data_IF_740054498825
#
_entry.id   IF_740054498825
#
_cell.length_a   1.000
_cell.length_b   1.000
_cell.length_c   1.000
_cell.angle_alpha   90.00
_cell.angle_beta   90.00
_cell.angle_gamma   90.00
#
_symmetry.space_group_name_H-M   'P 1'
#
loop_
_entity.id
_entity.type
_entity.pdbx_description
1 polymer ?
#
# COMPACT_ATOMS: atom_id res chain seq x y z
N UNK A 1 10.40 -0.50 7.99
CA UNK A 1 9.51 -0.22 8.68
C UNK A 1 10.19 -0.63 10.70
N UNK A 2 9.67 -0.54 11.46
CA UNK A 2 9.67 -0.96 12.53
C UNK A 2 8.88 -2.03 12.76
N UNK A 3 9.59 -3.10 13.21
CA UNK A 3 8.40 -4.23 13.62
C UNK A 3 7.18 -4.05 14.16
N UNK A 4 7.38 -3.57 15.04
CA UNK A 4 5.81 -2.82 16.15
C UNK A 4 4.95 -2.19 15.06
N UNK A 5 5.44 -1.03 13.79
CA UNK A 5 4.13 -1.22 12.85
C UNK A 5 3.61 -1.60 11.99
N UNK A 6 4.98 -2.45 11.38
CA UNK A 6 4.55 -3.25 10.21
C UNK A 6 3.48 -4.65 10.82
N UNK A 7 3.69 -4.61 12.16
CA UNK A 7 2.83 -6.28 12.77
C UNK A 7 0.92 -5.40 13.13
N UNK A 8 1.05 -4.20 13.28
CA UNK A 8 -0.15 -3.48 13.45
C UNK A 8 -1.00 -3.76 12.30
N UNK A 9 0.16 -4.04 10.70
CA UNK A 9 -0.25 -3.58 9.59
C UNK A 9 -1.05 -4.73 9.08
N UNK A 10 -0.39 -5.91 9.51
CA UNK A 10 -0.45 -7.56 9.35
C UNK A 10 -1.57 -8.09 10.28
N UNK A 11 -1.73 -7.74 11.52
CA UNK A 11 -2.86 -7.90 12.72
C UNK A 11 -4.16 -7.12 11.71
N UNK A 12 -3.96 -6.21 11.37
CA UNK A 12 -4.81 -4.95 10.95
C UNK A 12 -5.25 -6.00 9.38
N UNK A 13 -4.94 -6.05 8.50
CA UNK A 13 -5.02 -6.34 7.16
C UNK A 13 -4.42 -7.91 6.70
N UNK A 14 -4.61 -8.62 7.03
CA UNK A 14 -4.13 -9.99 7.23
C UNK A 14 -3.99 -10.61 5.95
N UNK A 15 -5.44 -10.26 5.15
CA UNK A 15 -5.22 -11.19 3.62
C UNK A 15 -4.05 -10.05 2.71
N UNK A 16 -4.08 -8.81 2.90
CA UNK A 16 -3.10 -7.66 1.86
C UNK A 16 -1.77 -8.49 2.32
N UNK A 17 -1.30 -8.79 3.42
CA UNK A 17 0.17 -9.40 3.93
C UNK A 17 0.14 -10.76 4.06
N UNK A 18 -0.58 -11.83 2.93
CA UNK A 18 -0.51 -13.43 3.13
C UNK A 18 0.43 -13.79 2.46
N UNK A 19 1.46 -12.75 1.90
CA UNK A 19 2.76 -13.16 1.25
C UNK A 19 3.37 -13.22 1.99
N UNK A 20 3.27 -12.68 3.79
CA UNK A 20 4.60 -11.64 4.54
C UNK A 20 5.21 -13.25 4.79
N UNK A 21 4.92 -14.26 4.80
CA UNK A 21 5.40 -15.74 5.01
C UNK A 21 6.14 -16.72 3.98
N UNK A 22 5.81 -16.41 2.55
CA UNK A 22 6.17 -16.47 1.40
C UNK A 22 7.53 -16.75 1.06
N UNK A 23 8.27 -17.76 1.10
CA UNK A 23 9.93 -17.42 0.45
C UNK A 23 9.75 -17.34 -0.86
N UNK A 24 9.02 -17.36 -1.19
CA UNK A 24 8.69 -16.88 -2.96
C UNK A 24 8.87 -15.77 -2.99
N UNK A 25 8.41 -14.73 -2.67
CA UNK A 25 8.41 -13.45 -2.48
C UNK A 25 8.26 -12.91 -1.70
N UNK A 26 9.26 -11.05 -2.34
CA UNK A 26 9.84 -10.87 -1.51
C UNK A 26 9.24 -10.01 0.02
N UNK A 27 7.89 -9.96 -0.22
CA UNK A 27 6.67 -9.86 1.27
C UNK A 27 8.06 -10.39 2.71
N UNK A 28 8.74 -11.78 2.52
CA UNK A 28 9.14 -12.29 3.89
C UNK A 28 10.61 -11.24 4.29
N UNK A 29 10.49 -10.31 3.43
CA UNK A 29 11.61 -9.35 4.24
C UNK A 29 10.84 -8.15 4.85
N UNK A 30 9.36 -8.15 5.02
CA UNK A 30 7.70 -6.94 5.37
C UNK A 30 8.65 -5.69 4.38
N UNK A 31 7.87 -4.71 5.02
CA UNK A 31 7.70 -3.09 4.19
C UNK A 31 9.09 -2.70 4.70
N UNK A 32 10.19 -2.60 3.21
CA UNK A 32 10.83 -2.04 3.26
C UNK A 32 11.22 -0.44 2.88
N UNK A 33 10.64 0.10 4.35
CA UNK A 33 10.76 1.33 4.35
C UNK A 33 10.68 2.14 5.70
N UNK A 34 10.59 3.23 5.52
CA UNK A 34 10.71 4.14 7.34
C UNK A 34 9.31 4.33 7.89
N UNK A 35 9.27 4.36 8.86
CA UNK A 35 8.21 4.88 9.64
C UNK A 35 6.88 5.46 9.55
N UNK A 36 7.49 6.74 8.84
CA UNK A 36 6.64 7.88 8.64
C UNK A 36 5.81 8.05 7.19
N UNK A 37 6.09 6.83 6.51
CA UNK A 37 4.86 6.24 5.87
C UNK A 37 4.36 4.72 6.03
N UNK A 38 4.41 5.12 7.53
CA UNK A 38 3.25 4.21 7.94
C UNK A 38 1.90 4.38 7.46
N UNK A 39 1.19 5.70 7.71
CA UNK A 39 -0.01 6.12 7.55
C UNK A 39 -0.32 6.16 5.96
N UNK A 40 0.53 5.98 5.02
CA UNK A 40 0.31 6.07 3.59
C UNK A 40 -0.03 4.76 3.50
N UNK A 41 0.43 3.63 3.79
CA UNK A 41 0.13 2.36 3.82
C UNK A 41 -1.54 2.01 4.75
N UNK A 42 -1.26 2.04 5.73
CA UNK A 42 -2.42 2.15 6.16
C UNK A 42 -3.65 2.91 5.68
N UNK A 43 -3.47 3.44 5.10
CA UNK A 43 -5.04 4.64 4.23
C UNK A 43 -5.46 3.49 3.17
N UNK A 44 -4.18 3.19 2.41
CA UNK A 44 -4.23 2.64 1.19
C UNK A 44 -4.67 0.91 1.54
N UNK A 45 -4.34 0.41 2.76
CA UNK A 45 -4.83 -0.79 3.40
C UNK A 45 -6.29 -0.52 3.24
N UNK A 46 -6.72 0.40 4.20
CA UNK A 46 -8.47 0.49 4.53
C UNK A 46 -8.88 0.75 3.42
N UNK A 47 -8.39 1.35 2.31
CA UNK A 47 -8.93 1.97 0.65
C UNK A 47 -9.13 0.26 0.18
N UNK A 48 -8.38 -0.09 -0.11
CA UNK A 48 -8.12 -0.95 -1.01
C UNK A 48 -9.24 -2.40 0.11
N UNK A 49 -9.64 -2.94 1.52
CA UNK A 49 -10.51 -3.53 2.26
C UNK A 49 -12.33 -2.88 2.05
N UNK A 50 -12.28 -1.44 1.67
CA UNK A 50 -13.66 -0.75 1.85
C UNK A 50 -14.01 -0.97 0.08
N UNK A 51 -12.88 -0.97 -0.89
CA UNK A 51 -12.97 -1.34 -2.42
C UNK A 51 -13.67 -2.82 -2.64
N UNK A 52 -13.10 -3.62 -1.75
CA UNK A 52 -13.24 -5.07 -1.98
C UNK A 52 -14.94 -5.30 -0.90
N UNK A 53 -15.33 -4.31 -0.04
CA UNK A 53 -16.39 -4.66 0.33
C UNK A 53 -17.61 -4.06 -0.34
N UNK A 54 -17.61 -2.98 -1.28
CA UNK A 54 -17.95 -2.17 -1.62
C UNK A 54 -18.60 -2.85 -3.14
N UNK A 55 -17.37 -4.13 -3.61
CA UNK A 55 -18.02 -5.40 -4.53
C UNK A 55 -18.54 -6.68 -4.31
N UNK A 56 -18.19 -6.66 -3.26
CA UNK A 56 -19.06 -7.69 -2.63
C UNK A 56 -20.67 -7.54 -2.26
N UNK A 57 -20.77 -6.62 -1.69
CA UNK A 57 -22.25 -5.47 -1.82
C UNK A 57 -22.78 -5.03 -3.13
N UNK A 58 -22.15 -4.83 -3.87
CA UNK A 58 -22.61 -5.27 -5.64
C UNK A 58 -22.86 -6.23 -6.09
N UNK A 59 -22.05 -7.52 -5.92
CA UNK A 59 -22.39 -8.77 -6.69
C UNK A 59 -23.48 -9.85 -6.01
N UNK A 60 -23.72 -9.35 -4.93
CA UNK A 60 -25.15 -9.29 -4.02
C UNK A 60 -26.22 -8.84 -4.58
N UNK A 61 -26.59 -7.70 -4.47
CA UNK A 61 -27.00 -6.42 -5.35
C UNK A 61 -27.51 -7.22 -6.71
N UNK A 62 -26.73 -7.47 -7.43
CA UNK A 62 -27.09 -8.07 -8.71
C UNK A 62 -27.53 -9.34 -8.80
N UNK A 63 -27.02 -10.26 -8.08
CA UNK A 63 -27.45 -11.47 -8.13
C UNK A 63 -29.18 -11.71 -7.51
N UNK A 64 -29.38 -10.77 -6.88
CA UNK A 64 -30.93 -10.96 -6.27
C UNK A 64 -31.50 -9.89 -7.50
N UNK A 65 -31.65 -8.85 -7.89
CA UNK A 65 -31.77 -7.98 -8.60
C UNK A 65 -31.76 -7.75 -10.06
N UNK A 66 -30.62 -8.15 -10.51
CA UNK A 66 -29.98 -8.03 -11.94
C UNK A 66 -29.32 -9.49 -12.30
N UNK A 67 -29.58 -10.65 -12.54
CA UNK A 67 -28.29 -11.50 -13.12
C UNK A 67 -27.89 -11.64 -14.00
N UNK A 68 -28.70 -10.86 -15.03
CA UNK A 68 -27.78 -10.69 -16.53
C UNK A 68 -27.06 -9.49 -16.38
N UNK A 69 -27.08 -8.82 -15.72
CA UNK A 69 -26.14 -7.86 -15.33
C UNK A 69 -24.73 -8.40 -14.52
N UNK A 70 -25.01 -9.21 -13.89
CA UNK A 70 -23.68 -10.37 -13.75
C UNK A 70 -22.98 -10.66 -14.06
N UNK A 71 -23.54 -11.33 -15.29
CA UNK A 71 -22.65 -12.26 -16.34
C UNK A 71 -21.70 -11.22 -17.14
N UNK A 72 -21.88 -9.82 -17.17
CA UNK A 72 -20.93 -9.39 -17.50
C UNK A 72 -20.41 -8.19 -16.58
N UNK A 73 -19.86 -8.37 -15.79
CA UNK A 73 -19.45 -7.72 -14.27
C UNK A 73 -17.96 -8.16 -14.37
N UNK A 74 -17.11 -7.54 -14.70
CA UNK A 74 -15.46 -8.10 -14.17
C UNK A 74 -15.49 -8.96 -12.83
N UNK A 75 -14.92 -10.01 -12.86
CA UNK A 75 -14.79 -10.49 -11.38
C UNK A 75 -13.96 -9.76 -10.74
N UNK A 76 -13.42 -9.45 -9.47
CA UNK A 76 -13.20 -9.20 -8.19
C UNK A 76 -12.14 -10.25 -8.07
N UNK A 77 -10.53 -9.84 -7.98
CA UNK A 77 -9.67 -10.17 -7.61
C UNK A 77 -9.21 -9.76 -6.24
N UNK A 78 -8.91 -10.57 -4.88
CA UNK A 78 -8.04 -10.05 -3.79
C UNK A 78 -7.15 -9.37 -4.34
N UNK A 79 -6.75 -8.23 -3.44
CA UNK A 79 -5.41 -7.92 -3.61
C UNK A 79 -4.30 -8.43 -2.44
N UNK A 80 -3.51 -9.22 -3.03
CA UNK A 80 -2.18 -9.38 -1.96
C UNK A 80 -0.87 -8.41 -2.50
N UNK A 81 0.13 -8.20 -1.74
CA UNK A 81 1.18 -7.20 -1.77
C UNK A 81 2.37 -8.51 -1.83
N UNK A 82 3.15 -8.02 -3.09
CA UNK A 82 4.16 -9.02 -3.50
C UNK A 82 5.61 -8.17 -3.43
N UNK A 83 5.51 -7.08 -3.14
CA UNK A 83 6.94 -6.47 -2.39
C UNK A 83 6.35 -4.78 -1.87
N UNK A 84 6.76 -4.44 -1.07
CA UNK A 84 6.58 -2.95 -0.87
C UNK A 84 8.12 -2.56 -0.14
N UNK A 85 8.64 -1.45 -0.71
CA UNK A 85 9.51 -0.91 -1.02
C UNK A 85 10.10 0.79 -1.11
N UNK A 86 11.21 1.16 -0.75
CA UNK A 86 11.45 2.81 -1.11
C UNK A 86 11.96 2.29 -2.26
N UNK A 87 12.14 3.24 -3.79
CA UNK A 87 13.20 3.26 -4.59
C UNK A 87 13.43 4.67 -5.23
N UNK A 88 14.59 5.17 -5.59
CA UNK A 88 14.78 6.73 -5.85
C UNK A 88 13.84 7.33 -4.81
N UNK A 89 13.75 7.27 -3.78
CA UNK A 89 13.08 8.31 -2.70
C UNK A 89 11.87 8.16 -2.54
N UNK A 90 11.20 7.61 -3.67
CA UNK A 90 9.81 7.04 -3.40
C UNK A 90 9.30 5.98 -3.22
N UNK A 91 7.85 5.96 -2.23
CA UNK A 91 7.27 4.18 -2.66
C UNK A 91 7.31 3.43 -3.52
N UNK A 92 7.31 2.35 -3.26
CA UNK A 92 7.00 1.22 -4.70
C UNK A 92 5.65 -0.07 -3.81
N UNK A 93 4.88 -0.09 -4.48
CA UNK A 93 4.07 -0.89 -4.14
C UNK A 93 3.89 -2.11 -4.91
N UNK A 94 4.30 -3.33 -5.31
CA UNK A 94 4.21 -4.43 -5.92
C UNK A 94 2.66 -5.13 -5.68
N UNK A 95 1.87 -5.22 -6.25
CA UNK A 95 1.02 -6.50 -6.09
C UNK A 95 0.26 -7.29 -6.90
N UNK A 96 -0.45 -8.15 -6.74
CA UNK A 96 -1.42 -8.84 -7.59
C UNK A 96 -2.83 -8.71 -7.09
N UNK A 97 -3.73 -8.95 -7.82
CA UNK A 97 -5.26 -8.69 -7.54
C UNK A 97 -5.74 -7.19 -8.28
N UNK A 98 -6.92 -6.96 -7.55
CA UNK A 98 -7.47 -5.86 -7.72
C UNK A 98 -8.49 -5.44 -9.03
N UNK A 99 -8.70 -3.84 -9.05
CA UNK A 99 -9.18 -3.29 -10.51
C UNK A 99 -8.47 -1.76 -10.59
N UNK A 100 -9.13 -1.35 -11.62
CA UNK A 100 -8.73 0.39 -11.88
C UNK A 100 -8.48 1.14 -10.87
N UNK A 101 -9.63 0.83 -9.97
CA UNK A 101 -9.99 1.50 -8.66
C UNK A 101 -8.44 1.42 -7.69
N UNK A 102 -8.40 0.35 -7.52
CA UNK A 102 -7.25 -0.01 -6.67
C UNK A 102 -5.69 0.41 -7.37
N UNK A 103 -5.69 0.47 -8.92
CA UNK A 103 -4.08 0.82 -9.54
C UNK A 103 -4.26 2.28 -9.23
N UNK A 104 -5.36 3.05 -9.52
CA UNK A 104 -5.13 4.47 -9.21
C UNK A 104 -4.92 4.64 -7.64
N UNK A 105 -5.98 4.07 -6.64
CA UNK A 105 -5.60 3.64 -5.41
C UNK A 105 -3.89 4.16 -5.17
N UNK A 106 -3.61 2.98 -5.64
CA UNK A 106 -1.75 2.98 -5.33
C UNK A 106 -0.93 3.98 -6.01
N UNK A 107 -1.12 4.37 -6.90
CA UNK A 107 -0.29 5.30 -7.43
C UNK A 107 -1.29 6.62 -7.15
N UNK A 108 -1.88 6.83 -6.36
CA UNK A 108 -1.70 8.08 -5.61
C UNK A 108 -0.67 8.18 -4.72
N UNK A 109 -1.48 6.88 -3.81
CA UNK A 109 -0.11 6.82 -2.55
C UNK A 109 1.23 6.63 -2.79
N UNK A 110 1.89 6.29 -3.89
CA UNK A 110 3.28 6.38 -4.51
C UNK A 110 3.35 7.48 -4.64
N UNK A 111 2.62 8.52 -5.39
CA UNK A 111 3.02 9.88 -5.76
C UNK A 111 2.70 10.82 -4.53
N UNK A 112 1.84 10.68 -3.70
CA UNK A 112 2.13 11.23 -1.96
C UNK A 112 3.30 11.14 -1.47
N UNK A 113 3.77 10.07 -1.24
CA UNK A 113 5.32 9.26 -0.67
C UNK A 113 6.39 10.42 -0.73
N UNK A 114 6.12 11.44 -2.24
CA UNK A 114 7.81 12.12 -2.81
C UNK A 114 7.28 13.36 -1.76
N UNK A 115 6.42 13.76 -1.11
CA UNK A 115 6.27 14.82 -0.37
C UNK A 115 6.16 14.45 1.27
N UNK A 116 6.18 13.35 1.72
CA UNK A 116 5.99 12.66 3.19
C UNK A 116 7.55 12.42 3.44
N UNK A 117 8.26 12.36 4.38
CA UNK A 117 9.30 12.92 5.24
C UNK A 117 8.92 11.23 5.36
N UNK A 118 9.58 10.02 5.04
CA UNK A 118 9.98 8.39 5.30
C UNK A 118 10.27 8.55 6.55
N UNK A 119 11.20 8.71 6.79
CA UNK A 119 11.08 8.52 8.55
C UNK A 119 10.19 9.05 9.85
N UNK A 120 9.43 10.36 9.67
CA UNK A 120 9.06 10.86 10.80
C UNK A 120 7.21 11.03 10.17
N UNK A 121 7.14 11.37 8.88
CA UNK A 121 5.97 11.53 8.38
C UNK A 121 5.48 12.49 8.07
N UNK A 122 6.21 13.74 8.33
CA UNK A 122 6.42 14.72 7.97
C UNK A 122 6.58 15.52 6.64
N UNK A 123 5.77 16.58 6.39
CA UNK A 123 6.27 17.43 5.02
C UNK A 123 7.57 17.25 4.57
N UNK A 124 7.92 16.43 3.58
CA UNK A 124 9.55 16.16 3.38
C UNK A 124 9.34 16.71 1.74
N UNK A 125 11.16 16.36 1.10
CA UNK A 125 11.12 16.65 0.08
C UNK A 125 12.43 15.55 -0.57
N UNK A 126 12.86 15.52 -1.58
CA UNK A 126 13.70 14.49 -2.23
C UNK A 126 15.20 15.24 -1.64
N UNK A 127 15.94 14.22 -1.16
CA UNK A 127 17.69 14.82 -1.02
C UNK A 127 17.70 13.91 -1.65
N UNK A 128 19.28 14.15 -2.35
CA UNK A 128 19.69 13.10 -3.57
C UNK A 128 21.93 13.54 -2.86
N UNK A 129 21.72 13.56 -1.43
CA UNK A 129 22.90 13.45 -0.90
C UNK A 129 23.11 12.14 -0.81
N UNK A 130 23.75 11.33 -1.85
CA UNK A 130 24.15 9.89 -1.77
C UNK A 130 22.61 9.23 -2.37
N UNK A 131 22.14 8.35 -1.45
CA UNK A 131 20.97 8.21 -1.78
C UNK A 131 19.68 8.80 -2.21
N UNK A 132 18.79 9.00 -2.69
CA UNK A 132 18.06 9.24 -2.96
C UNK A 132 16.53 8.95 -2.13
N UNK A 133 16.37 9.85 -0.91
CA UNK A 133 15.44 9.73 0.40
C UNK A 133 14.56 11.29 0.13
N UNK A 134 13.16 10.40 0.46
CA UNK A 134 12.66 11.57 0.92
C UNK A 134 12.55 11.83 2.51
N UNK A 135 12.68 13.04 2.82
CA UNK A 135 12.82 13.68 4.18
C UNK A 135 12.65 15.24 4.62
N UNK A 136 12.14 15.47 5.61
CA UNK A 136 12.13 16.59 6.22
C UNK A 136 13.11 17.33 7.03
N UNK A 137 13.32 18.61 6.86
CA UNK A 137 14.92 19.66 7.33
C UNK A 137 15.39 18.70 8.42
N UNK A 138 14.63 18.51 9.30
CA UNK A 138 14.60 18.18 10.90
C UNK A 138 15.48 16.42 10.60
N UNK A 139 14.92 15.94 9.94
CA UNK A 139 15.48 14.73 9.42
C UNK A 139 16.55 14.44 9.01
N UNK A 140 16.72 15.35 7.79
CA UNK A 140 17.80 15.44 6.95
C UNK A 140 18.91 16.06 7.77
N UNK A 141 18.93 17.07 8.77
CA UNK A 141 19.98 17.64 9.56
C UNK A 141 20.77 16.40 10.36
N UNK A 142 19.63 15.48 11.07
CA UNK A 142 19.92 14.14 12.05
C UNK A 142 20.80 13.24 11.66
N UNK A 143 20.85 13.14 10.22
CA UNK A 143 21.53 12.08 9.41
C UNK A 143 22.59 12.57 8.87
N UNK A 144 23.06 13.80 8.89
CA UNK A 144 24.50 14.33 8.49
C UNK A 144 25.73 14.00 9.39
#
# INVERSE_FOLDING_TARGET
>A
MTPELQNKLYEKYPELFSNKDNKSSPMIYGCDVGDGWYNLLNSLCWRINQRKQQMIDRFRYLIKNDPEKLKTEPDYVDVKFDQIKQKFGVLRIYYSGGDEYIRGAVSAIEDCSSTICEQCGNSGSIRKDGWSVVLCDQCFEKNK
#
